data_IF_136243527505
#
_entry.id   IF_136243527505
#
_cell.length_a   1.000
_cell.length_b   1.000
_cell.length_c   1.000
_cell.angle_alpha   90.00
_cell.angle_beta   90.00
_cell.angle_gamma   90.00
#
_symmetry.space_group_name_H-M   'P 1'
#
loop_
_entity.id
_entity.type
_entity.pdbx_description
1 polymer ?
#
# COMPACT_ATOMS: atom_id res chain seq x y z
N UNK A 1 -27.84 -15.70 3.90
CA UNK A 1 -28.94 -15.47 4.29
C UNK A 1 -29.17 -15.04 5.87
N UNK A 2 -29.34 -14.13 5.89
CA UNK A 2 -29.48 -13.18 7.28
C UNK A 2 -29.05 -12.23 7.25
N UNK A 3 -29.47 -10.96 7.01
CA UNK A 3 -29.48 -9.89 7.16
C UNK A 3 -30.29 -9.33 8.41
N UNK A 4 -29.37 -8.21 9.70
CA UNK A 4 -30.41 -7.47 10.42
C UNK A 4 -30.12 -6.12 10.64
N UNK A 5 -30.61 -5.51 9.74
CA UNK A 5 -30.61 -3.91 9.81
C UNK A 5 -31.35 -3.53 10.75
N UNK A 6 -30.94 -2.99 11.97
CA UNK A 6 -31.77 -1.62 12.72
C UNK A 6 -32.18 -0.42 12.51
N UNK A 7 -33.52 0.17 12.12
CA UNK A 7 -34.00 1.31 11.99
C UNK A 7 -34.39 1.97 13.25
N UNK A 8 -33.70 3.05 13.29
CA UNK A 8 -35.03 4.24 14.27
C UNK A 8 -33.34 5.60 13.40
N UNK A 9 -34.01 6.76 13.47
CA UNK A 9 -35.68 7.15 13.41
C UNK A 9 -35.68 8.39 12.86
N UNK A 10 -36.86 8.73 12.43
CA UNK A 10 -36.80 10.11 11.79
C UNK A 10 -37.11 11.29 12.63
N UNK A 11 -37.10 12.18 12.38
CA UNK A 11 -37.75 13.90 12.97
C UNK A 11 -37.18 14.69 12.10
N UNK A 12 -37.90 15.12 11.13
CA UNK A 12 -38.83 16.10 11.22
C UNK A 12 -37.68 17.72 10.57
N UNK A 13 -37.48 18.12 9.22
CA UNK A 13 -38.78 19.46 8.76
C UNK A 13 -38.21 20.67 9.42
N UNK A 14 -37.35 21.41 8.14
CA UNK A 14 -36.66 23.01 8.53
C UNK A 14 -36.68 23.21 7.27
N UNK A 15 -37.89 23.74 6.50
CA UNK A 15 -37.86 24.60 4.83
C UNK A 15 -37.53 25.67 5.38
N UNK A 16 -36.05 26.63 4.82
CA UNK A 16 -36.76 28.00 4.75
C UNK A 16 -35.62 28.47 3.66
N UNK A 17 -36.54 28.90 2.51
CA UNK A 17 -36.05 30.25 1.19
C UNK A 17 -34.85 29.81 0.36
N UNK A 18 -35.20 30.15 -0.58
CA UNK A 18 -34.49 30.40 -1.78
C UNK A 18 -34.52 31.91 -1.64
N UNK A 19 -33.36 32.74 -2.14
CA UNK A 19 -33.05 33.82 -2.98
C UNK A 19 -31.46 33.65 -3.10
N UNK A 20 -31.10 34.12 -4.06
CA UNK A 20 -31.64 34.69 -5.66
C UNK A 20 -30.33 34.67 -6.53
N UNK A 21 -30.71 34.92 -7.57
CA UNK A 21 -30.21 35.02 -8.86
C UNK A 21 -29.11 36.20 -8.07
N UNK A 22 -27.07 36.38 -8.59
CA UNK A 22 -26.11 37.13 -8.95
C UNK A 22 -24.98 36.74 -9.71
N UNK A 23 -24.89 36.99 -10.74
CA UNK A 23 -23.44 36.68 -11.49
C UNK A 23 -22.34 37.59 -10.83
N UNK A 24 -21.39 37.25 -11.68
CA UNK A 24 -19.86 38.16 -11.65
C UNK A 24 -19.05 37.40 -10.67
N UNK A 25 -17.58 37.42 -11.46
CA UNK A 25 -16.26 36.99 -10.53
C UNK A 25 -15.53 37.85 -10.36
N UNK A 26 -14.79 36.91 -9.51
CA UNK A 26 -13.55 37.40 -8.46
C UNK A 26 -12.57 36.30 -8.60
N UNK A 27 -11.53 36.72 -9.11
CA UNK A 27 -10.63 35.46 -8.61
C UNK A 27 -10.07 35.17 -6.98
N UNK A 28 -9.53 34.11 -6.62
CA UNK A 28 -8.36 34.31 -5.26
C UNK A 28 -7.64 33.44 -5.88
N UNK A 29 -6.68 33.99 -6.05
CA UNK A 29 -5.05 32.67 -6.11
C UNK A 29 -5.49 31.97 -4.71
N UNK A 30 -4.88 30.74 -4.54
CA UNK A 30 -4.83 30.58 -3.37
C UNK A 30 -3.47 29.58 -3.79
N UNK A 31 -2.31 30.45 -3.46
CA UNK A 31 -1.13 29.98 -2.57
C UNK A 31 -0.85 28.65 -2.44
N UNK A 32 -0.16 27.85 -2.45
CA UNK A 32 0.41 26.54 -1.97
C UNK A 32 2.04 26.18 -2.82
N UNK A 33 2.41 27.23 -2.11
CA UNK A 33 3.74 26.78 -1.41
C UNK A 33 3.71 25.96 -0.46
N UNK A 34 5.29 25.13 -0.53
CA UNK A 34 5.44 24.37 0.76
C UNK A 34 4.91 22.98 0.49
N UNK A 35 5.33 21.83 0.68
CA UNK A 35 6.93 21.13 0.98
C UNK A 35 7.02 20.29 0.05
N UNK A 36 7.82 20.25 -0.71
CA UNK A 36 8.60 18.54 -1.59
C UNK A 36 9.83 19.27 -1.08
N UNK A 37 10.60 17.70 -0.56
CA UNK A 37 11.82 17.72 0.15
C UNK A 37 11.82 18.17 1.84
N UNK A 38 11.45 17.19 2.52
CA UNK A 38 12.46 16.57 3.47
C UNK A 38 12.65 15.42 3.63
N UNK A 39 13.22 14.62 3.58
CA UNK A 39 13.55 13.26 3.80
C UNK A 39 14.71 13.26 4.94
N UNK A 40 14.44 13.68 6.00
CA UNK A 40 15.47 13.71 7.09
C UNK A 40 16.37 12.15 7.35
N UNK A 41 17.60 12.31 7.19
CA UNK A 41 17.73 10.83 7.12
C UNK A 41 17.38 10.08 8.80
N UNK A 42 17.18 9.31 9.09
CA UNK A 42 16.97 8.70 10.48
C UNK A 42 18.83 7.70 10.20
N UNK A 43 19.72 8.31 11.03
CA UNK A 43 20.73 7.16 11.41
C UNK A 43 20.86 5.72 12.10
N UNK A 44 21.14 4.97 10.69
CA UNK A 44 21.20 3.49 10.97
C UNK A 44 21.66 3.34 12.55
N UNK A 45 20.83 2.46 13.02
CA UNK A 45 21.42 2.00 14.86
C UNK A 45 22.42 0.93 14.15
N UNK A 46 23.68 0.97 15.18
CA UNK A 46 24.63 0.16 15.03
C UNK A 46 24.37 -1.48 14.84
N UNK A 47 25.29 -1.39 14.35
CA UNK A 47 25.10 -3.43 14.04
C UNK A 47 25.27 -4.10 15.49
N UNK A 48 24.55 -5.68 16.06
CA UNK A 48 25.26 -5.82 17.49
C UNK A 48 26.64 -6.56 16.66
N UNK A 49 27.18 -6.86 17.82
CA UNK A 49 28.71 -7.24 18.15
C UNK A 49 28.84 -8.83 17.71
N UNK A 50 29.99 -8.81 16.58
CA UNK A 50 30.05 -10.63 16.34
C UNK A 50 30.88 -11.20 17.05
N UNK A 51 30.23 -12.76 17.32
CA UNK A 51 31.00 -13.25 18.27
C UNK A 51 31.30 -14.14 17.26
N UNK A 52 33.17 -14.59 17.28
CA UNK A 52 33.33 -14.94 16.10
C UNK A 52 33.44 -16.68 16.29
N UNK A 53 33.15 -17.44 15.23
CA UNK A 53 33.05 -18.49 15.18
C UNK A 53 33.14 -19.11 13.52
N UNK A 54 33.77 -20.13 13.53
CA UNK A 54 34.15 -20.12 11.96
C UNK A 54 33.15 -21.27 11.10
N UNK A 55 33.27 -20.56 10.27
CA UNK A 55 32.26 -21.05 9.16
C UNK A 55 32.90 -21.68 8.19
N UNK A 56 32.19 -23.01 7.40
CA UNK A 56 33.36 -23.98 6.71
C UNK A 56 32.57 -22.94 4.67
N UNK A 57 33.89 -22.95 4.19
CA UNK A 57 34.16 -22.36 2.73
C UNK A 57 32.55 -22.69 1.92
N UNK A 58 32.04 -21.71 1.20
CA UNK A 58 31.05 -21.60 0.23
C UNK A 58 31.63 -21.74 -1.11
N UNK A 59 30.71 -22.47 -1.70
CA UNK A 59 31.42 -23.22 -3.26
C UNK A 59 31.17 -21.72 -3.99
N UNK A 60 32.30 -21.21 -4.82
CA UNK A 60 31.93 -20.16 -6.05
C UNK A 60 30.83 -19.60 -5.91
N UNK A 61 30.32 -18.48 -6.38
CA UNK A 61 29.33 -17.95 -7.10
C UNK A 61 29.86 -17.10 -8.44
N UNK A 62 29.58 -18.68 -9.67
CA UNK A 62 29.15 -17.86 -10.79
C UNK A 62 28.78 -16.76 -11.23
N UNK A 63 28.62 -15.95 -11.94
CA UNK A 63 28.33 -14.69 -12.04
C UNK A 63 26.22 -14.55 -11.92
N UNK A 64 26.01 -13.43 -10.89
CA UNK A 64 24.96 -13.68 -10.53
C UNK A 64 24.64 -11.89 -10.88
N UNK A 65 23.95 -11.55 -12.42
CA UNK A 65 23.77 -9.93 -12.40
C UNK A 65 23.02 -9.31 -11.72
N UNK A 66 22.61 -8.13 -11.34
CA UNK A 66 22.47 -7.26 -10.54
C UNK A 66 20.83 -7.53 -10.13
N UNK A 67 20.32 -8.56 -9.29
CA UNK A 67 19.13 -8.21 -9.08
C UNK A 67 19.23 -7.08 -7.44
N UNK A 68 17.92 -6.56 -7.82
CA UNK A 68 17.70 -5.16 -7.20
C UNK A 68 17.24 -6.17 -5.70
N UNK A 69 16.61 -7.47 -5.71
CA UNK A 69 15.73 -7.85 -4.99
C UNK A 69 16.44 -9.55 -4.39
N UNK A 70 17.72 -9.44 -3.23
CA UNK A 70 18.26 -10.27 -2.77
C UNK A 70 17.37 -11.62 -2.13
N UNK A 71 16.81 -11.26 -1.43
CA UNK A 71 15.58 -11.96 -0.44
C UNK A 71 14.23 -11.57 -0.39
N UNK A 72 13.18 -12.49 -0.67
CA UNK A 72 11.88 -12.16 -0.31
C UNK A 72 11.38 -13.12 0.48
N UNK A 73 10.65 -12.38 1.52
CA UNK A 73 9.49 -13.72 2.37
C UNK A 73 8.27 -13.04 2.32
N UNK A 74 7.20 -14.05 2.42
CA UNK A 74 5.73 -13.77 2.50
C UNK A 74 5.17 -13.86 4.24
N UNK A 75 3.97 -12.99 4.71
CA UNK A 75 3.40 -12.98 5.54
C UNK A 75 2.23 -13.28 5.28
N UNK A 76 1.23 -14.27 5.38
CA UNK A 76 0.20 -14.31 5.12
C UNK A 76 -1.20 -14.31 6.53
N UNK A 77 -2.29 -13.87 6.18
CA UNK A 77 -3.07 -14.31 7.38
C UNK A 77 -3.39 -15.96 7.60
N UNK A 78 -3.95 -16.35 8.95
CA UNK A 78 -4.38 -17.47 9.22
C UNK A 78 -5.42 -18.14 8.42
N UNK A 79 -5.55 -19.14 7.52
CA UNK A 79 -7.06 -19.79 6.68
C UNK A 79 -7.43 -20.41 7.16
N UNK A 80 -8.82 -20.14 7.29
CA UNK A 80 -9.90 -21.61 7.55
C UNK A 80 -10.55 -22.24 6.60
N UNK A 81 -9.69 -21.62 5.11
CA UNK A 81 -10.04 -22.13 3.77
C UNK A 81 -10.16 -23.51 3.17
N UNK A 82 -10.71 -24.34 2.74
CA UNK A 82 -10.08 -25.30 2.44
C UNK A 82 -9.24 -24.62 1.08
N UNK A 83 -8.25 -25.01 0.74
CA UNK A 83 -6.86 -24.55 -0.63
C UNK A 83 -6.45 -23.51 0.38
N UNK A 84 -6.23 -23.20 0.96
CA UNK A 84 -5.35 -22.09 1.57
C UNK A 84 -5.91 -20.52 1.53
N UNK A 85 -4.92 -19.95 1.33
CA UNK A 85 -4.68 -18.07 0.94
C UNK A 85 -3.79 -18.52 -0.26
N UNK A 86 -4.61 -17.48 -1.47
CA UNK A 86 -3.93 -17.70 -3.41
C UNK A 86 -2.51 -17.30 -2.76
N UNK A 87 -2.10 -16.32 -2.24
CA UNK A 87 -1.11 -16.05 -1.60
C UNK A 87 0.06 -16.64 -1.45
N UNK A 88 -0.05 -17.36 -0.61
CA UNK A 88 0.40 -18.69 0.01
C UNK A 88 0.98 -19.61 -0.81
N UNK A 89 -0.38 -19.92 -1.32
CA UNK A 89 -0.47 -20.70 -2.69
C UNK A 89 0.62 -20.75 -3.69
N UNK A 90 0.62 -19.26 -4.43
CA UNK A 90 1.88 -18.87 -5.15
C UNK A 90 3.25 -18.85 -4.67
N UNK A 91 3.06 -18.30 -3.02
CA UNK A 91 4.80 -18.13 -2.05
C UNK A 91 5.20 -20.01 -1.88
N UNK A 92 4.26 -21.21 -1.89
CA UNK A 92 5.14 -22.24 -1.81
C UNK A 92 5.50 -22.62 -3.04
N UNK A 93 4.61 -22.31 -4.38
CA UNK A 93 4.86 -22.30 -5.78
C UNK A 93 6.54 -22.28 -6.09
N UNK A 94 6.59 -20.69 -5.44
CA UNK A 94 7.57 -19.83 -6.07
C UNK A 94 9.07 -20.39 -4.83
N UNK A 95 8.48 -21.50 -3.93
CA UNK A 95 10.12 -21.76 -2.92
C UNK A 95 10.08 -20.60 -1.60
N UNK A 96 9.74 -19.60 -1.58
CA UNK A 96 9.55 -18.35 -0.56
C UNK A 96 9.19 -18.94 0.93
N UNK A 97 10.21 -18.51 1.50
CA UNK A 97 10.15 -18.46 2.91
C UNK A 97 8.46 -17.85 3.31
N UNK A 98 7.04 -18.76 3.97
CA UNK A 98 6.14 -18.14 4.46
C UNK A 98 5.93 -18.15 6.00
N UNK A 99 5.47 -17.09 6.27
CA UNK A 99 5.16 -16.84 7.98
C UNK A 99 3.56 -17.04 8.13
N UNK A 100 3.19 -16.88 9.33
CA UNK A 100 1.55 -17.08 9.53
C UNK A 100 2.02 -15.25 10.58
N UNK A 101 1.07 -14.59 10.63
CA UNK A 101 0.72 -14.00 11.55
C UNK A 101 0.21 -14.22 12.58
N UNK A 102 0.55 -13.73 14.03
CA UNK A 102 1.61 -12.60 13.83
C UNK A 102 2.69 -12.82 13.59
N UNK A 103 4.02 -13.88 13.69
CA UNK A 103 5.30 -14.05 13.38
C UNK A 103 5.40 -13.42 11.61
N UNK A 104 6.15 -12.64 11.24
CA UNK A 104 6.76 -11.75 10.21
C UNK A 104 7.98 -12.36 10.15
N UNK A 105 8.23 -13.34 10.59
CA UNK A 105 9.75 -13.67 10.23
C UNK A 105 11.00 -12.99 10.82
N UNK A 106 12.41 -13.18 10.67
CA UNK A 106 13.48 -12.05 11.18
C UNK A 106 13.69 -10.71 10.91
N UNK A 107 13.63 -10.30 12.58
CA UNK A 107 13.35 -8.48 12.83
C UNK A 107 14.85 -8.27 11.98
N UNK A 108 14.35 -6.95 11.40
CA UNK A 108 15.73 -6.58 10.93
C UNK A 108 16.67 -6.57 10.18
N UNK A 109 15.73 -7.73 9.25
CA UNK A 109 16.39 -8.24 8.14
C UNK A 109 15.98 -7.66 6.84
N UNK A 110 14.99 -7.29 6.93
CA UNK A 110 14.45 -6.46 5.25
C UNK A 110 14.57 -5.00 5.20
N UNK A 111 14.70 -4.46 4.35
CA UNK A 111 14.59 -2.96 3.94
C UNK A 111 13.19 -2.14 4.18
N UNK A 112 12.14 -2.98 3.07
CA UNK A 112 11.11 -2.60 2.97
C UNK A 112 9.87 -3.14 2.99
N UNK A 113 8.89 -2.87 3.82
CA UNK A 113 7.52 -3.98 3.91
C UNK A 113 6.55 -3.60 2.59
N UNK A 114 6.18 -4.63 2.23
CA UNK A 114 4.77 -4.23 0.90
C UNK A 114 3.19 -5.00 1.67
N UNK A 115 2.77 -4.47 1.97
CA UNK A 115 1.29 -4.34 2.14
C UNK A 115 0.27 -4.38 1.16
N UNK A 116 -0.57 -5.43 0.44
CA UNK A 116 -1.41 -5.85 -0.01
C UNK A 116 -3.18 -6.61 0.58
N UNK A 117 -3.85 -5.72 0.42
CA UNK A 117 -5.27 -6.50 1.27
C UNK A 117 -4.94 -7.31 2.54
N UNK A 118 -3.94 -7.01 3.28
CA UNK A 118 -3.85 -7.51 4.71
C UNK A 118 -5.05 -7.64 5.83
N UNK A 119 -5.77 -6.17 5.68
CA UNK A 119 -6.43 -5.91 6.52
C UNK A 119 -6.36 -5.87 8.32
N UNK A 120 -4.78 -6.03 8.90
CA UNK A 120 -4.49 -5.79 10.02
C UNK A 120 -3.60 -4.07 10.03
N UNK A 121 -3.94 -3.57 11.42
CA UNK A 121 -3.21 -2.69 11.51
C UNK A 121 -1.73 -2.86 12.01
N UNK A 122 -0.54 -2.82 11.47
CA UNK A 122 0.86 -3.22 11.72
C UNK A 122 0.97 -2.05 12.80
N UNK A 123 2.22 -2.65 14.09
CA UNK A 123 2.46 -2.14 15.07
C UNK A 123 3.55 -0.90 14.63
N UNK A 124 3.76 0.22 15.49
CA UNK A 124 4.88 1.01 15.62
C UNK A 124 5.91 0.09 14.77
N UNK A 125 6.11 -0.48 16.03
CA UNK A 125 7.42 -1.24 15.92
C UNK A 125 7.65 -2.20 15.31
N UNK A 126 6.68 -2.28 14.61
CA UNK A 126 7.17 -3.44 13.40
C UNK A 126 7.00 -2.56 12.02
N UNK A 127 6.50 -1.88 11.85
CA UNK A 127 7.03 -0.72 10.86
C UNK A 127 8.50 -0.27 10.49
N UNK A 128 8.63 0.19 12.04
CA UNK A 128 10.08 0.56 12.16
C UNK A 128 11.05 0.12 12.10
N UNK A 129 10.96 -1.49 11.82
CA UNK A 129 11.83 -2.38 11.54
C UNK A 129 12.50 -2.42 10.02
N UNK A 130 11.66 -2.06 8.81
CA UNK A 130 12.02 -1.58 7.91
C UNK A 130 12.28 -0.23 7.38
N UNK A 131 13.96 0.00 7.29
CA UNK A 131 14.64 1.39 6.80
C UNK A 131 13.89 2.18 5.94
N UNK A 132 13.01 1.76 4.91
CA UNK A 132 12.53 2.27 3.89
C UNK A 132 10.88 2.57 4.23
N UNK A 133 10.39 1.67 5.35
CA UNK A 133 8.80 1.82 5.63
C UNK A 133 8.33 0.92 4.96
N UNK A 134 7.13 0.89 5.23
CA UNK A 134 5.92 0.09 4.59
C UNK A 134 4.83 0.27 4.17
N UNK A 135 4.86 0.37 2.56
CA UNK A 135 4.15 0.64 1.73
C UNK A 135 2.43 -0.15 1.56
N UNK A 136 1.67 0.18 1.56
CA UNK A 136 0.14 -0.45 1.19
C UNK A 136 -0.14 0.34 -0.14
N UNK A 137 -0.49 -0.96 -1.20
CA UNK A 137 -1.33 -0.73 -2.61
C UNK A 137 -2.80 -0.80 -2.48
N UNK A 138 -3.30 0.40 -2.59
CA UNK A 138 -4.69 0.99 -1.95
C UNK A 138 -5.05 0.82 -3.44
N UNK A 139 -6.43 -0.30 -4.00
CA UNK A 139 -6.62 0.21 -5.03
C UNK A 139 -8.39 1.11 -5.16
N UNK A 140 -7.77 2.34 -4.75
CA UNK A 140 -8.37 3.99 -5.12
C UNK A 140 -7.72 4.63 -5.60
N UNK A 141 -7.83 6.03 -6.12
CA UNK A 141 -7.56 7.44 -5.87
C UNK A 141 -7.86 7.93 -4.60
N UNK A 142 -6.99 7.66 -3.83
CA UNK A 142 -6.89 8.39 -2.03
C UNK A 142 -6.72 9.90 -2.32
N UNK A 143 -7.68 10.54 -1.75
CA UNK A 143 -8.45 10.44 -0.12
C UNK A 143 -9.64 9.52 -0.70
N UNK A 144 -10.30 9.43 -1.80
CA UNK A 144 -11.86 8.71 -2.27
C UNK A 144 -11.46 7.28 -1.84
N UNK A 145 -12.68 6.63 -1.50
CA UNK A 145 -12.63 5.55 -0.67
C UNK A 145 -11.53 4.66 0.00
N UNK A 146 -11.34 5.52 1.07
CA UNK A 146 -10.27 5.27 2.16
C UNK A 146 -10.64 3.89 2.80
N UNK A 147 -10.23 2.84 3.42
CA UNK A 147 -10.60 1.98 4.68
C UNK A 147 -11.04 0.39 3.66
N UNK A 148 -12.21 -0.07 3.74
CA UNK A 148 -12.35 -1.44 3.12
C UNK A 148 -13.38 -1.01 2.29
N UNK A 149 -12.98 -2.14 1.65
CA UNK A 149 -13.41 -2.64 -0.04
C UNK A 149 -13.70 -1.09 -0.97
N UNK A 150 -12.97 -0.55 -1.46
CA UNK A 150 -12.91 0.59 -1.92
C UNK A 150 -13.13 0.42 -3.70
N UNK A 151 -13.09 -0.62 -3.71
CA UNK A 151 -13.18 -1.12 -5.45
C UNK A 151 -14.85 -1.18 -5.52
N UNK A 152 -15.31 -1.84 -4.45
CA UNK A 152 -16.82 -2.40 -3.85
C UNK A 152 -17.34 -0.41 -4.21
N UNK A 153 -16.87 0.30 -3.29
CA UNK A 153 -17.61 1.45 -3.28
C UNK A 153 -17.45 2.19 -4.47
N UNK A 154 -16.33 2.09 -5.02
CA UNK A 154 -16.00 2.36 -6.57
C UNK A 154 -17.53 1.98 -7.85
N UNK A 155 -17.75 1.06 -7.70
CA UNK A 155 -19.22 0.25 -8.45
C UNK A 155 -19.98 0.82 -8.06
N UNK A 156 -20.18 0.79 -6.68
CA UNK A 156 -21.76 1.60 -6.38
C UNK A 156 -22.00 2.71 -6.27
N UNK A 157 -20.86 3.57 -6.54
CA UNK A 157 -21.35 5.02 -6.67
C UNK A 157 -21.32 5.23 -8.27
N UNK A 158 -20.88 4.53 -9.02
CA UNK A 158 -21.00 4.54 -10.40
C UNK A 158 -19.89 5.57 -11.01
N UNK A 159 -18.69 5.22 -10.13
CA UNK A 159 -17.64 6.52 -10.59
C UNK A 159 -16.87 5.82 -11.72
N UNK A 160 -16.53 6.73 -12.48
CA UNK A 160 -16.18 6.84 -13.79
C UNK A 160 -14.43 6.64 -13.92
N UNK A 161 -13.99 7.10 -12.80
CA UNK A 161 -12.71 7.43 -12.82
C UNK A 161 -12.03 6.54 -11.22
N UNK A 162 -11.51 5.52 -11.13
CA UNK A 162 -10.75 5.45 -9.89
C UNK A 162 -9.09 5.26 -10.16
N UNK A 163 -8.42 4.45 -9.23
CA UNK A 163 -6.66 3.74 -9.40
C UNK A 163 -6.32 3.16 -8.48
N UNK A 164 -5.69 3.40 -8.56
CA UNK A 164 -4.51 2.79 -7.54
C UNK A 164 -2.95 3.70 -7.24
N UNK A 165 -3.08 3.45 -5.43
CA UNK A 165 -2.75 5.02 -5.13
C UNK A 165 -1.27 3.84 -4.28
N UNK A 166 -0.13 4.53 -4.30
CA UNK A 166 0.90 3.51 -3.57
C UNK A 166 0.95 4.11 -2.37
N UNK A 167 1.22 4.37 -1.27
CA UNK A 167 1.50 5.13 -0.18
C UNK A 167 2.52 4.13 1.16
N UNK A 168 2.79 4.81 2.18
CA UNK A 168 3.90 4.77 2.84
C UNK A 168 2.06 4.39 4.17
N UNK A 169 2.17 3.35 4.85
CA UNK A 169 1.52 3.20 6.09
C UNK A 169 1.82 3.75 7.48
N UNK A 170 1.39 4.62 8.02
CA UNK A 170 1.39 5.13 9.60
C UNK A 170 0.16 4.06 10.81
N UNK A 171 1.32 3.65 11.80
CA UNK A 171 0.71 3.05 12.93
C UNK A 171 -0.73 3.58 13.35
N UNK A 172 -1.69 2.79 13.75
CA UNK A 172 -3.02 3.10 14.23
C UNK A 172 -4.17 3.59 13.32
N UNK A 173 -3.78 3.41 11.85
CA UNK A 173 -4.97 4.00 10.92
C UNK A 173 -4.94 3.96 9.62
N UNK A 174 -5.84 3.08 9.13
CA UNK A 174 -5.58 2.45 7.98
C UNK A 174 -5.62 4.14 7.06
N UNK A 175 -4.95 4.18 5.39
CA UNK A 175 -5.06 4.81 4.37
C UNK A 175 -5.24 6.11 4.92
N UNK A 176 -4.14 6.72 5.54
CA UNK A 176 -3.81 8.44 5.68
C UNK A 176 -2.14 8.62 5.49
N UNK A 177 -1.17 7.64 5.65
CA UNK A 177 -0.45 7.74 5.20
C UNK A 177 0.34 8.76 3.83
N UNK A 178 1.00 9.45 3.50
CA UNK A 178 2.05 9.93 2.45
C UNK A 178 1.74 8.72 1.25
N UNK A 179 1.39 9.64 0.03
CA UNK A 179 1.44 9.16 -0.96
C UNK A 179 2.34 9.35 -1.25
N UNK A 180 2.97 8.03 -2.15
CA UNK A 180 4.05 7.60 -2.39
C UNK A 180 3.82 7.49 -4.60
N UNK A 181 3.01 6.94 -4.90
CA UNK A 181 2.19 7.51 -6.27
C UNK A 181 1.01 6.80 -6.32
N UNK A 182 -0.01 7.37 -7.58
CA UNK A 182 -0.82 7.57 -7.65
C UNK A 182 -1.11 7.40 -9.08
N UNK A 183 -2.10 6.73 -9.58
CA UNK A 183 -2.31 6.63 -10.97
C UNK A 183 -3.75 6.12 -11.22
N UNK A 184 -4.45 7.12 -12.22
CA UNK A 184 -5.91 6.98 -12.49
C UNK A 184 -6.25 5.71 -13.39
N UNK A 185 -7.53 5.18 -13.31
CA UNK A 185 -7.98 4.02 -14.43
C UNK A 185 -9.32 4.23 -14.54
N UNK A 186 -9.26 4.85 -15.68
CA UNK A 186 -11.19 4.68 -16.14
C UNK A 186 -11.76 3.46 -15.99
N UNK A 187 -12.77 3.83 -15.14
CA UNK A 187 -13.81 2.42 -15.04
C UNK A 187 -15.08 1.89 -16.06
N UNK A 188 -14.45 0.85 -16.64
CA UNK A 188 -15.09 0.53 -17.85
C UNK A 188 -17.16 0.55 -17.98
N UNK A 189 -17.73 0.86 -18.25
CA UNK A 189 -19.10 1.00 -18.20
C UNK A 189 -19.89 -0.81 -17.84
N UNK A 190 -20.59 -0.76 -16.65
CA UNK A 190 -20.90 -2.05 -16.50
C UNK A 190 -20.11 -2.47 -15.52
N UNK A 191 -19.05 -2.54 -15.57
CA UNK A 191 -17.80 -3.90 -15.03
C UNK A 191 -17.90 -4.13 -13.32
N UNK A 192 -18.26 -5.06 -12.98
CA UNK A 192 -18.38 -5.87 -12.06
C UNK A 192 -16.91 -5.74 -11.45
N UNK A 193 -17.84 -5.17 -9.62
CA UNK A 193 -16.38 -5.20 -8.86
C UNK A 193 -15.13 -6.27 -9.04
N UNK A 194 -15.53 -7.38 -9.56
CA UNK A 194 -14.52 -8.48 -8.97
C UNK A 194 -13.90 -8.50 -10.41
N UNK A 195 -14.14 -8.27 -11.45
CA UNK A 195 -13.48 -7.55 -13.06
C UNK A 195 -12.56 -6.32 -12.71
N UNK A 196 -12.91 -5.32 -11.76
CA UNK A 196 -12.31 -4.12 -11.53
C UNK A 196 -10.91 -4.38 -10.45
N UNK A 197 -11.49 -5.29 -9.47
CA UNK A 197 -10.36 -6.17 -8.94
C UNK A 197 -9.47 -6.59 -9.80
N UNK A 198 -9.20 -7.72 -10.47
CA UNK A 198 -8.41 -8.15 -11.10
C UNK A 198 -8.00 -6.45 -11.68
N UNK A 199 -8.45 -6.03 -12.67
CA UNK A 199 -7.99 -4.70 -13.61
C UNK A 199 -7.22 -4.11 -12.58
N UNK A 200 -7.32 -3.47 -11.47
CA UNK A 200 -6.21 -2.51 -10.63
C UNK A 200 -5.25 -3.20 -9.72
N UNK A 201 -5.47 -5.06 -9.62
CA UNK A 201 -4.61 -5.63 -8.92
C UNK A 201 -3.35 -5.73 -9.88
N UNK A 202 -3.27 -6.18 -10.93
CA UNK A 202 -2.85 -6.04 -12.29
C UNK A 202 -2.15 -4.74 -12.57
N UNK A 203 -2.58 -3.53 -12.57
CA UNK A 203 -1.84 -2.03 -12.11
C UNK A 203 -0.95 -2.02 -10.52
N UNK A 204 -1.99 -2.13 -9.85
CA UNK A 204 -1.08 -2.27 -8.91
C UNK A 204 0.26 -3.24 -8.21
N UNK A 205 0.03 -4.73 -9.10
CA UNK A 205 1.72 -5.20 -8.95
C UNK A 205 2.63 -4.61 -10.06
N UNK A 206 2.40 -4.13 -10.92
CA UNK A 206 2.63 -3.01 -12.09
C UNK A 206 3.73 -1.59 -11.34
N UNK A 207 2.80 -1.18 -10.41
CA UNK A 207 3.15 0.02 -10.01
C UNK A 207 4.33 -0.67 -8.83
N UNK A 208 3.91 -1.17 -8.05
CA UNK A 208 4.83 -1.56 -7.14
C UNK A 208 6.35 -2.10 -8.05
N UNK A 209 6.42 -3.11 -8.67
CA UNK A 209 7.56 -3.22 -9.58
C UNK A 209 8.46 -2.04 -10.42
N UNK A 210 7.48 -0.95 -10.89
CA UNK A 210 8.10 0.08 -11.24
C UNK A 210 9.00 1.24 -10.18
N UNK A 211 8.16 1.46 -9.15
CA UNK A 211 8.60 2.28 -7.73
C UNK A 211 10.26 1.38 -7.57
N UNK A 212 10.26 0.24 -7.96
CA UNK A 212 11.97 -0.27 -7.72
C UNK A 212 12.91 0.16 -8.56
N UNK A 213 12.73 0.74 -10.00
CA UNK A 213 13.01 1.36 -11.18
C UNK A 213 13.39 2.77 -10.57
N UNK A 214 12.98 4.02 -9.77
CA UNK A 214 12.94 4.85 -9.57
C UNK A 214 14.04 5.66 -9.05
N UNK A 215 13.89 4.28 -7.77
CA UNK A 215 15.22 5.23 -6.70
C UNK A 215 17.08 4.84 -7.57
N UNK A 216 17.45 3.84 -8.70
CA UNK A 216 18.11 3.86 -9.11
C UNK A 216 18.64 5.42 -9.91
N UNK A 217 17.76 5.67 -9.74
CA UNK A 217 18.14 7.49 -11.00
C UNK A 217 18.40 7.99 -10.35
N UNK A 218 17.71 8.48 -8.52
CA UNK A 218 18.15 9.75 -7.32
C UNK A 218 19.32 8.95 -6.91
N UNK A 219 20.05 8.42 -7.01
CA UNK A 219 21.49 7.92 -6.06
C UNK A 219 22.45 8.50 -7.14
N UNK A 220 22.31 8.46 -8.57
CA UNK A 220 23.52 8.36 -9.22
C UNK A 220 23.75 10.09 -10.03
N UNK A 221 22.30 11.20 -8.84
CA UNK A 221 22.87 12.26 -9.70
C UNK A 221 22.98 12.88 -8.10
N UNK A 222 23.81 12.64 -6.87
CA UNK A 222 24.37 13.48 -5.76
C UNK A 222 25.56 13.00 -5.72
N UNK A 223 26.28 12.95 -7.01
CA UNK A 223 28.09 12.87 -6.48
C UNK A 223 28.22 13.58 -7.87
N UNK A 224 28.59 14.99 -7.84
CA UNK A 224 29.28 16.30 -8.10
C UNK A 224 29.38 17.63 -6.78
#
# INVERSE_FOLDING_TARGET
PGLRAHRHGRRSLGQLRRCGDRSQGSGCAADTGAEADTWRRSPRPPAPPQDGGCAPSRPARLGAEDSLVSRLEVVTLPSRLPGGLPVRSCAQELQLPVHEWPHTGPIGQFDVGVVASFGRLLSEDLILQFPYGVLNVHPSCLPRWRGPAPVIHTVLHGDKVTGVTIMEIRPKRFDVGPIIKQEEFAVPPHCTAKELEVMLSKMGANMVNCLYSIRMTSDVTKSE
#
